data_IF_364770497287
#
_entry.id   IF_364770497287
#
_cell.length_a   1.000
_cell.length_b   1.000
_cell.length_c   1.000
_cell.angle_alpha   90.00
_cell.angle_beta   90.00
_cell.angle_gamma   90.00
#
_symmetry.space_group_name_H-M   'P 1'
#
loop_
_entity.id
_entity.type
_entity.pdbx_description
1 polymer ?
#
# COMPACT_ATOMS: atom_id res chain seq x y z
N UNK A 1 -23.49 -15.15 12.95
CA UNK A 1 -24.33 -14.17 11.72
C UNK A 1 -24.93 -15.35 10.82
N UNK A 2 -26.10 -15.24 10.53
CA UNK A 2 -26.58 -16.42 9.74
C UNK A 2 -26.46 -15.54 7.77
N UNK A 3 -24.93 -15.90 7.60
CA UNK A 3 -24.98 -15.44 5.94
C UNK A 3 -26.03 -17.00 5.27
N UNK A 4 -26.24 -16.45 4.01
CA UNK A 4 -27.11 -17.34 3.49
C UNK A 4 -25.90 -17.99 2.23
N UNK A 5 -26.51 -19.46 2.05
CA UNK A 5 -25.77 -20.33 0.95
C UNK A 5 -26.76 -20.63 0.31
N UNK A 6 -26.17 -20.57 -1.40
CA UNK A 6 -27.43 -21.54 -2.27
C UNK A 6 -25.78 -21.95 -3.17
N UNK A 7 -26.30 -23.18 -3.24
CA UNK A 7 -25.51 -24.08 -4.75
C UNK A 7 -26.79 -23.81 -5.43
N UNK A 8 -26.48 -23.20 -6.65
CA UNK A 8 -26.90 -23.34 -7.76
C UNK A 8 -26.12 -24.08 -9.32
N UNK A 9 -26.67 -24.78 -9.70
CA UNK A 9 -26.37 -25.67 -11.00
C UNK A 9 -26.34 -24.94 -12.11
N UNK A 10 -25.32 -25.06 -12.99
CA UNK A 10 -24.64 -23.63 -13.89
C UNK A 10 -25.01 -24.46 -15.40
N UNK A 11 -24.80 -23.72 -16.15
CA UNK A 11 -24.96 -24.18 -17.95
C UNK A 11 -23.64 -24.70 -18.13
N UNK A 12 -22.72 -25.10 -17.36
CA UNK A 12 -21.44 -25.94 -18.36
C UNK A 12 -21.01 -27.31 -17.39
N UNK A 13 -20.57 -27.70 -17.68
CA UNK A 13 -20.44 -29.81 -17.02
C UNK A 13 -18.64 -29.95 -17.76
N UNK A 14 -18.38 -30.28 -16.87
CA UNK A 14 -16.90 -30.57 -16.98
C UNK A 14 -16.76 -32.62 -16.38
N UNK A 15 -16.18 -33.21 -17.60
CA UNK A 15 -15.36 -34.54 -16.93
C UNK A 15 -17.08 -34.89 -16.06
N UNK A 16 -18.11 -35.30 -16.96
CA UNK A 16 -19.71 -35.43 -16.57
C UNK A 16 -20.24 -34.86 -15.39
N UNK A 17 -20.02 -33.71 -14.42
CA UNK A 17 -19.79 -33.21 -13.34
C UNK A 17 -21.11 -31.95 -14.18
N UNK A 18 -22.25 -32.15 -13.63
CA UNK A 18 -22.85 -30.80 -13.68
C UNK A 18 -21.69 -29.86 -12.55
N UNK A 19 -21.61 -28.58 -13.36
CA UNK A 19 -20.89 -27.54 -11.94
C UNK A 19 -21.88 -26.44 -11.69
N UNK A 20 -21.56 -25.72 -10.44
CA UNK A 20 -22.53 -25.01 -9.65
C UNK A 20 -21.73 -23.98 -9.76
N UNK A 21 -22.58 -22.65 -9.04
CA UNK A 21 -21.88 -21.67 -8.92
C UNK A 21 -22.50 -21.58 -7.14
N UNK A 22 -21.91 -20.92 -6.35
CA UNK A 22 -22.05 -20.71 -5.27
C UNK A 22 -22.48 -19.30 -5.00
N UNK A 23 -23.50 -18.82 -3.84
CA UNK A 23 -24.47 -17.48 -3.95
C UNK A 23 -23.78 -17.13 -2.38
N UNK A 24 -23.59 -16.45 -1.54
CA UNK A 24 -23.03 -15.87 -0.33
C UNK A 24 -23.98 -14.54 -0.20
N UNK A 25 -24.88 -14.51 0.70
CA UNK A 25 -25.33 -12.95 0.83
C UNK A 25 -26.20 -12.52 -0.47
N UNK A 26 -26.75 -12.86 -1.40
CA UNK A 26 -26.76 -12.48 -2.63
C UNK A 26 -26.06 -12.14 -3.47
N UNK A 27 -24.53 -12.33 -3.03
CA UNK A 27 -23.15 -12.37 -4.27
C UNK A 27 -22.81 -13.76 -4.62
N UNK A 28 -22.74 -13.65 -6.18
CA UNK A 28 -22.56 -14.79 -6.66
C UNK A 28 -20.93 -14.83 -6.49
N UNK A 29 -20.48 -15.91 -6.28
CA UNK A 29 -18.93 -15.98 -6.44
C UNK A 29 -18.19 -16.01 -7.42
N UNK A 30 -19.35 -17.03 -8.22
CA UNK A 30 -18.63 -17.67 -9.70
C UNK A 30 -19.95 -17.06 -10.58
N UNK A 31 -19.20 -17.12 -11.91
CA UNK A 31 -20.17 -16.95 -13.07
C UNK A 31 -21.38 -18.00 -12.99
N UNK A 32 -22.49 -16.96 -13.26
CA UNK A 32 -24.31 -17.81 -12.92
C UNK A 32 -24.07 -18.81 -13.95
N UNK A 33 -23.30 -19.27 -15.00
CA UNK A 33 -23.79 -19.18 -16.37
C UNK A 33 -22.23 -20.46 -16.60
N UNK A 34 -21.43 -19.75 -16.21
CA UNK A 34 -19.93 -20.32 -17.14
C UNK A 34 -18.80 -19.90 -16.51
N UNK A 35 -18.91 -20.90 -14.98
CA UNK A 35 -17.91 -20.47 -14.21
C UNK A 35 -16.20 -20.91 -14.40
N UNK A 36 -16.04 -22.09 -15.11
CA UNK A 36 -14.64 -22.70 -15.70
C UNK A 36 -14.31 -21.81 -16.99
N UNK A 37 -15.20 -21.30 -17.82
CA UNK A 37 -14.67 -20.10 -18.63
C UNK A 37 -14.34 -18.62 -18.13
N UNK A 38 -15.03 -18.32 -16.79
CA UNK A 38 -14.33 -17.22 -16.26
C UNK A 38 -13.23 -17.41 -15.68
N UNK A 39 -12.79 -18.50 -15.00
CA UNK A 39 -12.01 -18.57 -14.72
C UNK A 39 -10.56 -18.99 -15.90
N UNK A 40 -10.68 -19.61 -16.37
CA UNK A 40 -9.72 -19.37 -18.10
C UNK A 40 -9.48 -18.05 -18.08
N UNK A 41 -10.29 -16.97 -18.24
CA UNK A 41 -10.02 -15.78 -18.23
C UNK A 41 -9.23 -15.40 -17.08
N UNK A 42 -9.59 -15.25 -16.27
CA UNK A 42 -9.18 -14.74 -15.05
C UNK A 42 -7.82 -15.22 -14.96
N UNK A 43 -7.47 -16.59 -14.63
CA UNK A 43 -5.93 -17.01 -14.46
C UNK A 43 -5.35 -16.77 -15.96
N UNK A 44 -6.16 -16.47 -17.10
CA UNK A 44 -4.88 -16.27 -18.20
C UNK A 44 -4.10 -14.81 -18.17
N UNK A 45 -4.50 -13.78 -17.60
CA UNK A 45 -4.19 -12.39 -17.17
C UNK A 45 -3.24 -12.38 -15.76
N UNK A 46 -3.02 -13.80 -15.25
CA UNK A 46 -2.14 -13.32 -14.21
C UNK A 46 -0.59 -14.37 -14.13
N UNK A 47 -0.55 -14.91 -15.79
CA UNK A 47 1.35 -15.06 -16.22
C UNK A 47 1.56 -16.29 -15.15
N UNK A 48 0.50 -17.42 -14.97
CA UNK A 48 1.06 -18.71 -13.85
C UNK A 48 2.06 -19.54 -14.15
N UNK A 49 2.29 -19.58 -15.88
CA UNK A 49 2.95 -21.01 -15.96
C UNK A 49 4.62 -21.39 -15.59
N UNK A 50 5.08 -20.29 -14.71
CA UNK A 50 6.51 -20.69 -14.38
C UNK A 50 6.85 -20.58 -13.00
N UNK A 51 5.36 -20.33 -12.53
CA UNK A 51 5.16 -20.53 -10.91
C UNK A 51 5.68 -21.70 -10.41
N UNK A 52 6.59 -21.20 -8.99
CA UNK A 52 6.21 -23.15 -8.25
C UNK A 52 5.18 -23.00 -7.17
N UNK A 53 5.03 -22.04 -6.82
CA UNK A 53 3.97 -21.90 -6.34
C UNK A 53 3.28 -20.73 -5.62
N UNK A 54 1.92 -20.66 -5.63
CA UNK A 54 1.17 -19.81 -5.38
C UNK A 54 0.30 -19.47 -4.62
N UNK A 55 0.07 -18.49 -4.00
CA UNK A 55 -1.06 -18.23 -2.95
C UNK A 55 -2.28 -17.80 -3.06
N UNK A 56 -3.47 -18.93 -3.36
CA UNK A 56 -4.89 -18.05 -3.08
C UNK A 56 -5.81 -17.62 -2.39
N UNK A 57 -6.41 -15.93 -2.29
CA UNK A 57 -6.65 -16.19 -1.51
C UNK A 57 -8.32 -15.89 -1.93
N UNK A 58 -9.62 -17.46 -0.99
CA UNK A 58 -10.87 -17.27 -1.40
C UNK A 58 -10.37 -18.83 -2.29
N UNK A 59 -11.38 -19.54 -1.43
CA UNK A 59 -11.21 -21.02 -2.25
C UNK A 59 -12.71 -21.07 -3.50
N UNK A 60 -13.76 -20.39 -2.88
CA UNK A 60 -15.35 -20.72 -3.75
C UNK A 60 -15.83 -21.95 -3.84
N UNK A 61 -15.82 -22.46 -5.59
CA UNK A 61 -15.72 -23.89 -6.08
C UNK A 61 -14.81 -23.90 -6.47
N UNK A 62 -13.51 -23.35 -6.35
CA UNK A 62 -12.14 -23.71 -6.95
C UNK A 62 -11.54 -23.68 -8.54
N UNK A 63 -12.37 -23.22 -9.02
CA UNK A 63 -12.42 -23.00 -10.82
C UNK A 63 -11.61 -22.53 -10.92
N UNK A 64 -10.39 -21.36 -10.82
CA UNK A 64 -9.58 -20.59 -10.67
C UNK A 64 -8.05 -21.50 -10.39
N UNK A 65 -8.76 -22.29 -9.38
CA UNK A 65 -7.55 -23.03 -8.83
C UNK A 65 -6.98 -23.95 -9.76
N UNK A 66 -8.34 -24.78 -10.25
CA UNK A 66 -7.90 -25.81 -10.88
C UNK A 66 -7.66 -25.36 -12.79
N UNK A 67 -7.82 -23.62 -13.25
CA UNK A 67 -7.20 -23.38 -14.32
C UNK A 67 -5.40 -23.18 -13.69
N UNK A 68 -5.24 -22.70 -12.69
CA UNK A 68 -4.20 -22.87 -12.29
C UNK A 68 -3.19 -23.64 -12.65
N UNK A 69 -3.47 -24.92 -11.91
CA UNK A 69 -3.56 -26.42 -12.13
C UNK A 69 -2.87 -26.48 -13.95
N UNK A 70 -3.62 -26.15 -13.95
CA UNK A 70 -4.28 -26.90 -16.07
C UNK A 70 -3.15 -25.82 -16.84
N UNK A 71 -2.73 -24.83 -16.41
CA UNK A 71 -1.89 -24.01 -17.02
C UNK A 71 -0.46 -24.00 -16.51
N UNK A 72 -0.26 -24.61 -15.43
CA UNK A 72 0.87 -25.64 -14.98
C UNK A 72 1.17 -26.19 -13.99
N UNK A 73 1.55 -27.67 -14.44
CA UNK A 73 1.42 -28.79 -13.54
C UNK A 73 2.52 -29.22 -12.69
N UNK A 74 3.35 -27.84 -12.53
CA UNK A 74 4.29 -28.27 -11.40
C UNK A 74 4.07 -27.27 -10.18
N UNK A 75 2.97 -26.66 -10.77
CA UNK A 75 2.87 -25.42 -9.78
C UNK A 75 2.05 -26.07 -8.51
N UNK A 76 2.67 -25.46 -6.93
CA UNK A 76 1.82 -25.85 -6.06
C UNK A 76 0.78 -24.42 -5.57
N UNK A 77 -0.30 -25.01 -4.88
CA UNK A 77 -1.51 -23.89 -5.09
C UNK A 77 -2.01 -24.14 -3.17
N UNK A 78 -1.24 -22.63 -2.61
CA UNK A 78 -2.05 -22.57 -1.16
C UNK A 78 -2.84 -21.94 -1.09
N UNK A 79 -4.25 -22.07 -0.48
CA UNK A 79 -5.48 -21.84 -0.65
C UNK A 79 -5.74 -21.47 0.72
N UNK A 80 -6.23 -19.85 0.97
CA UNK A 80 -6.56 -19.59 2.63
C UNK A 80 -7.55 -18.93 2.29
N UNK A 81 -8.78 -19.44 3.42
CA UNK A 81 -9.98 -18.80 3.51
C UNK A 81 -10.37 -18.80 5.05
N UNK A 82 -11.32 -17.89 5.18
CA UNK A 82 -11.40 -17.66 5.88
C UNK A 82 -13.72 -18.75 6.23
N UNK A 83 -13.56 -19.72 6.51
CA UNK A 83 -14.62 -20.49 6.11
C UNK A 83 -15.06 -21.06 7.52
N UNK A 84 -16.57 -20.88 7.68
CA UNK A 84 -17.29 -21.50 9.04
C UNK A 84 -17.89 -22.42 8.73
N UNK A 85 -18.10 -23.44 9.71
CA UNK A 85 -18.24 -24.82 9.53
C UNK A 85 -19.72 -25.20 8.45
N UNK A 86 -20.65 -24.85 8.24
CA UNK A 86 -21.67 -24.81 7.29
C UNK A 86 -21.26 -24.07 5.80
N UNK A 87 -20.50 -23.27 5.89
CA UNK A 87 -19.63 -22.98 4.87
C UNK A 87 -18.70 -23.97 3.92
N UNK A 88 -17.96 -24.46 4.55
CA UNK A 88 -16.55 -25.56 4.62
C UNK A 88 -17.69 -26.82 4.24
N UNK A 89 -18.97 -27.42 5.36
CA UNK A 89 -19.96 -28.41 5.05
C UNK A 89 -20.18 -28.34 3.14
N UNK A 90 -21.10 -27.20 3.35
CA UNK A 90 -21.73 -27.28 1.40
C UNK A 90 -20.55 -27.67 0.28
N UNK A 91 -19.18 -26.09 0.76
CA UNK A 91 -18.27 -26.33 -0.64
C UNK A 91 -18.07 -27.98 -0.88
N UNK A 92 -17.79 -28.48 0.53
CA UNK A 92 -16.68 -29.22 0.70
C UNK A 92 -17.60 -30.70 -0.56
N UNK A 93 -18.85 -30.65 0.25
CA UNK A 93 -19.76 -31.27 -0.23
C UNK A 93 -19.94 -31.88 -1.91
N UNK A 94 -19.57 -30.17 -2.92
CA UNK A 94 -19.51 -30.10 -4.32
C UNK A 94 -18.21 -30.99 -4.82
N UNK A 95 -19.14 -31.78 -6.11
CA UNK A 95 -18.42 -32.67 -6.45
C UNK A 95 -17.30 -32.33 -7.55
N UNK A 96 -17.11 -31.15 -8.16
CA UNK A 96 -15.75 -30.33 -8.69
C UNK A 96 -14.84 -30.23 -7.11
N UNK A 97 -15.10 -29.60 -6.11
CA UNK A 97 -14.02 -29.38 -4.94
C UNK A 97 -13.78 -30.94 -4.97
N UNK A 98 -14.66 -31.93 -4.71
CA UNK A 98 -14.28 -33.48 -4.27
C UNK A 98 -13.10 -33.74 -5.13
N UNK A 99 -12.64 -33.37 -6.10
CA UNK A 99 -11.90 -34.08 -7.02
C UNK A 99 -10.72 -32.91 -7.00
N UNK A 100 -11.34 -31.60 -7.02
CA UNK A 100 -9.87 -30.48 -6.80
C UNK A 100 -8.95 -31.06 -5.65
N UNK A 101 -9.81 -31.25 -4.26
CA UNK A 101 -8.86 -31.74 -3.40
C UNK A 101 -8.28 -32.99 -3.22
N UNK A 102 -8.64 -33.89 -3.99
CA UNK A 102 -7.51 -34.80 -4.79
C UNK A 102 -6.17 -34.49 -4.91
N UNK A 103 -5.95 -33.48 -5.59
CA UNK A 103 -5.09 -33.25 -5.86
C UNK A 103 -3.97 -32.58 -5.23
N UNK A 104 -2.48 -33.45 -5.16
CA UNK A 104 -1.97 -33.13 -4.31
C UNK A 104 -0.93 -32.20 -3.84
N UNK A 105 -1.06 -31.02 -5.31
CA UNK A 105 -0.74 -29.85 -5.40
C UNK A 105 -1.44 -28.53 -4.59
N UNK A 106 -2.62 -28.95 -4.54
CA UNK A 106 -3.82 -27.98 -3.32
C UNK A 106 -3.39 -28.53 -2.51
N UNK A 107 -3.19 -27.12 -1.82
CA UNK A 107 -2.78 -27.53 -0.22
C UNK A 107 -3.67 -26.19 0.74
N UNK A 108 -4.91 -26.65 1.24
CA UNK A 108 -5.56 -25.95 2.04
C UNK A 108 -5.38 -25.27 3.25
N UNK A 109 -5.23 -23.95 3.38
CA UNK A 109 -5.10 -23.73 4.99
C UNK A 109 -6.41 -22.47 5.45
N UNK A 110 -7.69 -23.57 5.43
CA UNK A 110 -8.50 -22.65 5.78
C UNK A 110 -8.97 -23.12 7.10
N UNK A 111 -9.44 -21.87 7.86
CA UNK A 111 -10.05 -22.07 9.38
C UNK A 111 -11.59 -21.27 9.01
N UNK A 112 -12.41 -21.48 10.53
CA UNK A 112 -13.56 -20.90 11.18
C UNK A 112 -13.05 -19.09 11.77
N UNK A 113 -11.50 -19.61 11.83
CA UNK A 113 -11.28 -18.90 13.19
C UNK A 113 -9.91 -17.52 12.17
N UNK A 114 -10.19 -16.18 11.92
CA UNK A 114 -9.59 -15.26 11.84
C UNK A 114 -8.13 -15.43 12.04
N UNK A 115 -7.71 -15.59 13.31
CA UNK A 115 -6.25 -15.81 13.97
C UNK A 115 -5.22 -16.74 13.30
N UNK A 116 -6.28 -17.93 12.70
CA UNK A 116 -5.62 -19.26 12.62
C UNK A 116 -5.39 -18.98 10.69
N UNK A 117 -6.46 -18.31 10.18
CA UNK A 117 -5.88 -18.33 8.43
C UNK A 117 -4.38 -17.31 8.50
N UNK A 118 -4.63 -16.45 9.40
CA UNK A 118 -3.05 -15.28 9.34
C UNK A 118 -2.50 -15.85 9.90
N UNK A 119 -1.64 -16.97 10.41
CA UNK A 119 -1.38 -17.25 11.03
C UNK A 119 -0.72 -18.60 9.32
N UNK A 120 -1.90 -18.90 8.81
CA UNK A 120 -1.17 -19.93 8.26
C UNK A 120 -0.60 -18.77 6.63
N UNK A 121 -1.34 -17.60 6.75
CA UNK A 121 -0.50 -17.04 5.34
C UNK A 121 0.80 -16.27 6.12
N UNK A 122 1.06 -15.83 7.15
CA UNK A 122 2.20 -15.58 7.77
C UNK A 122 3.43 -16.61 7.14
N UNK A 123 3.06 -17.55 7.42
CA UNK A 123 3.54 -19.26 7.47
C UNK A 123 4.46 -19.32 5.80
N UNK A 124 2.72 -19.61 5.34
CA UNK A 124 3.10 -19.98 3.53
C UNK A 124 3.57 -18.55 2.76
N UNK A 125 2.83 -17.60 2.45
CA UNK A 125 2.80 -17.13 2.06
C UNK A 125 4.13 -16.14 1.15
N UNK A 126 5.66 -16.30 2.44
CA UNK A 126 6.71 -15.71 2.09
C UNK A 126 7.12 -16.84 1.08
N UNK A 127 6.30 -18.04 1.00
CA UNK A 127 7.11 -19.06 0.09
C UNK A 127 6.74 -18.93 -1.36
N UNK A 128 5.60 -18.16 -1.83
CA UNK A 128 4.91 -17.80 -2.70
C UNK A 128 5.15 -16.97 -3.78
N UNK A 129 5.60 -16.93 -5.00
CA UNK A 129 6.06 -15.86 -5.40
C UNK A 129 4.58 -14.93 -6.23
N UNK A 130 3.84 -15.45 -5.87
CA UNK A 130 2.12 -14.75 -5.87
C UNK A 130 1.08 -14.69 -5.55
N UNK A 131 0.20 -13.92 -5.20
CA UNK A 131 -1.26 -13.98 -4.74
C UNK A 131 -1.89 -13.73 -5.66
N UNK A 132 -3.14 -14.34 -5.62
CA UNK A 132 -3.96 -14.58 -6.78
C UNK A 132 -5.09 -14.18 -5.58
N UNK A 133 -6.30 -13.36 -5.55
CA UNK A 133 -7.81 -12.78 -5.06
C UNK A 133 -8.29 -13.18 -5.87
N UNK A 134 -9.39 -14.15 -5.26
CA UNK A 134 -10.47 -14.10 -6.01
C UNK A 134 -11.92 -12.99 -5.25
N UNK A 135 -11.75 -11.68 -6.84
CA UNK A 135 -12.13 -10.63 -6.62
C UNK A 135 -14.05 -10.56 -6.09
N UNK A 136 -14.65 -11.72 -6.32
CA UNK A 136 -16.27 -11.49 -6.16
C UNK A 136 -16.16 -11.80 -4.75
N UNK A 137 -15.42 -12.74 -3.99
CA UNK A 137 -15.26 -12.84 -2.26
C UNK A 137 -14.93 -11.76 -1.52
N UNK A 138 -14.25 -10.74 -2.66
CA UNK A 138 -13.31 -9.85 -1.35
C UNK A 138 -14.38 -8.71 -0.82
N UNK A 139 -15.91 -8.63 -1.17
CA UNK A 139 -17.12 -7.80 -0.60
C UNK A 139 -17.33 -8.43 0.67
N UNK A 140 -17.24 -9.91 0.76
CA UNK A 140 -17.97 -10.35 1.94
C UNK A 140 -16.72 -10.15 2.85
N UNK A 141 -15.41 -10.65 2.56
CA UNK A 141 -14.34 -10.24 3.30
C UNK A 141 -13.68 -9.24 3.84
N UNK A 142 -14.55 -7.75 3.23
CA UNK A 142 -15.08 -6.44 3.52
C UNK A 142 -15.81 -6.37 4.84
N UNK A 143 -17.31 -6.78 4.19
CA UNK A 143 -18.22 -6.61 5.41
C UNK A 143 -17.51 -7.38 6.62
N UNK A 144 -16.70 -8.33 6.83
CA UNK A 144 -16.53 -9.20 8.22
C UNK A 144 -14.87 -8.78 8.67
N UNK A 145 -13.89 -8.67 7.85
CA UNK A 145 -12.78 -9.01 7.95
C UNK A 145 -12.18 -7.29 7.51
N UNK A 146 -12.81 -6.47 7.32
CA UNK A 146 -12.09 -5.51 6.72
C UNK A 146 -10.68 -4.89 6.71
N UNK A 147 -9.71 -4.93 7.85
CA UNK A 147 -8.57 -5.09 7.97
C UNK A 147 -8.10 -6.06 7.67
N UNK A 148 -8.26 -7.19 7.09
CA UNK A 148 -7.86 -8.11 5.90
C UNK A 148 -8.12 -7.20 4.44
N UNK A 149 -8.77 -7.23 4.63
CA UNK A 149 -10.04 -6.68 3.33
C UNK A 149 -8.74 -5.27 2.39
N UNK A 150 -8.70 -4.52 3.45
CA UNK A 150 -7.56 -3.57 3.28
C UNK A 150 -6.04 -4.30 2.89
N UNK A 151 -4.98 -4.88 3.57
CA UNK A 151 -4.11 -5.42 3.69
C UNK A 151 -4.19 -5.81 2.03
N UNK A 152 -5.13 -6.90 1.59
CA UNK A 152 -4.90 -7.81 0.49
C UNK A 152 -5.30 -6.58 -0.97
N UNK A 153 -5.92 -5.82 -0.92
CA UNK A 153 -6.04 -4.90 -1.49
C UNK A 153 -5.07 -3.61 -1.69
N UNK A 154 -4.23 -3.56 -1.10
CA UNK A 154 -3.00 -2.84 -0.71
C UNK A 154 -1.84 -3.43 -1.80
N UNK A 155 -2.01 -5.25 -1.49
CA UNK A 155 -1.17 -5.49 -2.00
C UNK A 155 -1.35 -6.13 -3.76
N UNK A 156 -2.86 -5.95 -4.08
CA UNK A 156 -3.11 -6.28 -5.61
C UNK A 156 -2.73 -5.10 -6.12
N UNK A 157 -3.28 -3.61 -5.62
CA UNK A 157 -3.11 -2.25 -6.09
C UNK A 157 -1.10 -2.75 -5.79
N UNK A 158 -0.72 -2.32 -5.34
CA UNK A 158 1.04 -2.63 -5.71
C UNK A 158 1.52 -3.38 -6.55
N UNK A 159 0.77 -4.31 -6.54
CA UNK A 159 1.08 -4.95 -8.07
C UNK A 159 1.09 -5.05 -9.11
N UNK A 160 -0.22 -4.44 -9.46
CA UNK A 160 -0.72 -3.85 -10.27
C UNK A 160 0.06 -2.65 -11.00
N UNK A 161 0.81 -1.91 -10.23
CA UNK A 161 1.23 -0.70 -10.23
C UNK A 161 3.38 -1.50 -10.72
N UNK A 162 3.35 -2.36 -10.02
CA UNK A 162 4.94 -3.19 -10.21
C UNK A 162 4.58 -3.61 -11.59
N UNK A 163 3.63 -4.49 -11.86
CA UNK A 163 3.68 -5.10 -13.59
C UNK A 163 3.54 -3.81 -14.53
N UNK A 164 3.04 -2.96 -14.33
CA UNK A 164 2.74 -1.56 -15.59
C UNK A 164 3.94 -1.35 -15.52
N UNK A 165 4.95 -1.33 -14.50
CA UNK A 165 6.55 -0.59 -14.14
C UNK A 165 7.66 -1.55 -14.00
N UNK A 166 7.34 -3.06 -14.53
CA UNK A 166 8.38 -3.99 -13.82
C UNK A 166 9.70 -3.60 -14.73
N UNK A 167 9.84 -3.33 -16.34
CA UNK A 167 11.05 -3.19 -16.94
C UNK A 167 11.74 -1.90 -15.93
N UNK A 168 10.98 -0.76 -15.61
CA UNK A 168 12.35 0.42 -15.18
C UNK A 168 12.72 -0.25 -13.83
N UNK A 169 11.45 -0.91 -12.55
CA UNK A 169 11.70 -0.93 -11.58
C UNK A 169 13.16 -2.10 -11.60
N UNK A 170 12.95 -3.01 -12.31
CA UNK A 170 14.03 -4.21 -12.72
C UNK A 170 15.41 -3.19 -12.76
N UNK A 171 15.57 -2.45 -13.84
CA UNK A 171 16.99 -1.57 -14.39
C UNK A 171 17.04 -0.81 -13.38
N UNK A 172 15.78 0.25 -12.59
CA UNK A 172 16.94 1.06 -11.27
C UNK A 172 17.24 -0.13 -10.87
N UNK A 173 16.94 -1.36 -9.72
CA UNK A 173 17.14 -2.24 -8.96
C UNK A 173 18.53 -2.60 -9.23
N UNK A 174 18.59 -3.09 -9.75
CA UNK A 174 20.08 -3.55 -10.60
C UNK A 174 21.38 -2.35 -10.77
N UNK A 175 20.94 -1.49 -11.12
CA UNK A 175 21.68 -0.08 -11.35
C UNK A 175 21.88 0.80 -10.13
N UNK A 176 20.71 0.71 -9.32
CA UNK A 176 21.15 1.18 -7.61
C UNK A 176 22.03 0.32 -6.88
N UNK A 177 22.13 -0.59 -7.23
CA UNK A 177 22.95 -1.88 -6.21
C UNK A 177 24.79 -1.79 -6.52
N UNK A 178 24.70 -1.45 -8.07
CA UNK A 178 26.14 -1.18 -8.29
C UNK A 178 26.68 0.32 -7.56
N UNK A 179 25.96 1.24 -6.91
CA UNK A 179 26.35 2.75 -6.99
C UNK A 179 26.75 2.23 -5.29
N UNK A 180 26.53 1.04 -4.60
CA UNK A 180 26.99 0.52 -2.87
C UNK A 180 26.74 1.52 -2.20
N UNK A 181 25.39 2.24 -2.18
CA UNK A 181 24.72 3.22 -1.21
C UNK A 181 24.48 2.19 -0.11
N UNK A 182 24.64 2.85 1.21
CA UNK A 182 24.75 2.77 2.66
C UNK A 182 23.18 2.33 2.79
N UNK A 183 22.92 1.06 3.41
CA UNK A 183 21.67 0.76 4.05
C UNK A 183 21.03 1.64 5.20
N UNK A 184 19.69 1.90 5.20
CA UNK A 184 19.24 2.87 5.94
C UNK A 184 19.15 2.38 7.96
N UNK A 185 19.87 1.70 8.14
CA UNK A 185 20.67 1.63 9.06
C UNK A 185 21.55 2.21 9.56
N UNK A 186 22.35 2.66 8.46
CA UNK A 186 23.62 3.75 8.49
C UNK A 186 23.27 5.48 8.82
N UNK A 187 21.66 5.28 7.69
CA UNK A 187 20.57 6.96 8.36
C UNK A 187 20.67 6.98 9.61
N UNK A 188 19.90 6.13 10.61
CA UNK A 188 19.70 5.74 12.21
C UNK A 188 21.30 5.92 12.96
N UNK A 189 22.08 5.82 12.53
CA UNK A 189 23.59 6.21 12.65
C UNK A 189 24.15 7.58 12.67
N UNK A 190 23.90 8.26 11.66
CA UNK A 190 24.06 9.47 11.37
C UNK A 190 23.28 10.28 11.69
N UNK A 191 21.99 10.13 11.98
CA UNK A 191 20.41 10.70 12.30
C UNK A 191 19.97 10.44 13.06
N UNK A 192 19.80 11.19 14.21
CA UNK A 192 18.81 10.64 15.76
C UNK A 192 17.56 11.31 15.88
N UNK A 193 16.64 10.43 15.40
CA UNK A 193 15.43 10.87 15.56
C UNK A 193 14.67 10.49 16.84
N UNK A 194 15.67 9.59 17.72
CA UNK A 194 15.05 9.59 19.14
C UNK A 194 14.52 10.71 20.06
N UNK A 195 13.50 10.36 20.15
CA UNK A 195 12.31 11.31 20.97
C UNK A 195 12.53 12.78 20.37
N UNK A 196 12.37 13.13 18.68
CA UNK A 196 12.38 13.93 18.22
C UNK A 196 10.98 14.31 18.06
N UNK A 197 10.46 15.87 17.44
CA UNK A 197 9.43 15.72 16.87
C UNK A 197 9.27 15.82 14.93
N UNK A 198 9.04 14.40 14.74
CA UNK A 198 9.33 14.53 13.10
C UNK A 198 7.96 14.98 12.57
N UNK A 199 8.58 15.68 11.26
CA UNK A 199 7.78 16.16 10.16
C UNK A 199 7.83 15.48 9.14
N UNK A 200 6.32 15.27 8.85
CA UNK A 200 6.35 14.62 6.98
C UNK A 200 5.78 15.32 6.64
N UNK A 201 6.20 16.15 5.42
CA UNK A 201 6.01 17.09 4.68
C UNK A 201 5.80 16.81 3.16
N UNK A 202 4.34 16.79 2.99
CA UNK A 202 3.82 16.30 1.63
C UNK A 202 3.25 17.68 0.55
N UNK A 203 2.75 16.90 -0.38
CA UNK A 203 3.01 18.12 -1.60
C UNK A 203 1.63 18.18 -1.55
N UNK A 204 0.30 17.99 -0.71
CA UNK A 204 -0.61 18.39 -0.37
C UNK A 204 -0.71 20.12 -0.61
N UNK A 205 -1.92 20.36 -1.62
CA UNK A 205 -2.74 21.96 -1.02
C UNK A 205 -2.25 22.72 -0.01
N UNK A 206 -2.61 22.57 1.58
CA UNK A 206 -2.52 22.69 2.30
C UNK A 206 -1.04 23.25 2.80
N UNK A 207 0.11 22.37 2.23
CA UNK A 207 1.33 23.13 2.65
C UNK A 207 1.64 24.62 2.31
N UNK A 208 0.73 24.90 1.62
CA UNK A 208 1.07 26.37 1.27
C UNK A 208 1.10 27.60 2.65
N UNK A 209 -0.28 27.32 3.17
CA UNK A 209 -1.11 27.90 4.33
C UNK A 209 -0.39 27.34 5.52
N UNK A 210 0.92 26.36 5.28
CA UNK A 210 2.09 26.38 6.52
C UNK A 210 3.59 26.61 6.36
N UNK A 211 3.65 27.58 5.19
CA UNK A 211 4.96 27.85 4.97
C UNK A 211 5.77 28.54 6.17
N UNK A 212 4.57 29.71 6.42
CA UNK A 212 5.83 31.03 7.39
C UNK A 212 5.97 29.73 9.08
N UNK A 213 4.77 29.45 9.76
CA UNK A 213 5.11 28.39 10.31
C UNK A 213 6.30 26.96 10.41
N UNK A 214 6.32 26.48 8.98
CA UNK A 214 7.16 25.77 9.23
C UNK A 214 8.82 25.98 8.66
N UNK A 215 8.94 27.72 8.68
CA UNK A 215 10.26 28.29 8.63
C UNK A 215 10.77 28.21 10.09
N UNK A 216 9.89 28.76 11.15
CA UNK A 216 10.37 28.67 12.62
C UNK A 216 10.80 27.71 13.03
N UNK A 217 9.61 26.06 12.49
CA UNK A 217 10.10 25.00 12.85
C UNK A 217 11.20 24.30 12.85
N UNK A 218 11.43 24.21 11.26
CA UNK A 218 12.93 24.26 10.55
C UNK A 218 14.22 24.80 11.38
N UNK A 219 14.11 25.73 11.91
CA UNK A 219 15.28 26.20 13.24
C UNK A 219 15.13 25.46 14.75
N UNK A 220 14.39 24.70 14.71
CA UNK A 220 14.88 23.74 16.46
C UNK A 220 14.91 22.85 16.05
N UNK A 221 15.79 22.45 16.62
CA UNK A 221 16.99 21.30 16.81
C UNK A 221 15.94 20.09 17.27
N UNK A 222 14.85 20.32 18.17
CA UNK A 222 14.28 18.97 18.58
C UNK A 222 13.41 19.05 17.25
N UNK A 223 13.31 19.37 16.16
CA UNK A 223 12.16 19.12 14.99
C UNK A 223 13.69 18.05 14.12
N UNK A 224 12.97 16.92 13.30
CA UNK A 224 13.69 16.55 12.42
C UNK A 224 12.32 16.60 11.10
N UNK A 225 12.64 17.45 9.83
CA UNK A 225 11.86 17.18 8.46
C UNK A 225 12.45 16.69 7.20
N UNK A 226 10.94 15.47 7.33
CA UNK A 226 11.35 14.58 6.15
C UNK A 226 10.28 15.42 5.66
N UNK A 227 11.09 15.53 3.90
CA UNK A 227 10.40 15.86 2.65
C UNK A 227 10.49 14.50 1.72
N UNK A 228 8.64 14.43 1.02
CA UNK A 228 8.54 13.76 0.00
C UNK A 228 9.30 15.02 -0.65
N UNK A 229 9.73 14.32 -2.19
CA UNK A 229 10.48 14.59 -3.23
C UNK A 229 9.23 15.29 -3.94
N UNK A 230 8.34 15.36 -3.69
CA UNK A 230 7.46 16.67 -4.64
C UNK A 230 6.74 18.05 -3.92
N UNK A 231 7.17 17.60 -2.52
CA UNK A 231 6.94 19.34 -1.63
C UNK A 231 8.37 19.86 -1.79
N UNK A 232 9.46 19.10 -2.10
CA UNK A 232 10.83 19.80 -1.57
C UNK A 232 11.14 21.30 -2.47
N UNK A 233 10.44 21.40 -4.11
CA UNK A 233 10.09 22.86 -4.32
C UNK A 233 9.10 23.97 -3.60
N UNK A 234 8.23 23.69 -3.14
CA UNK A 234 7.50 24.40 -2.50
C UNK A 234 8.59 25.19 -1.05
N UNK A 235 8.61 23.82 -0.43
CA UNK A 235 9.72 24.43 0.81
C UNK A 235 10.94 25.14 0.19
N UNK A 236 11.60 24.73 -0.73
CA UNK A 236 12.69 26.03 -1.17
C UNK A 236 12.62 26.92 -1.77
N UNK A 237 11.76 27.00 -2.63
CA UNK A 237 10.61 28.34 -2.72
C UNK A 237 11.08 29.48 -1.33
N UNK A 238 10.86 29.06 -0.24
CA UNK A 238 10.32 29.65 0.67
C UNK A 238 11.78 29.29 1.52
N UNK A 239 13.19 29.29 1.39
CA UNK A 239 14.37 28.54 1.78
C UNK A 239 14.13 28.08 3.12
N UNK A 240 13.20 26.58 2.90
CA UNK A 240 13.10 25.97 4.45
C UNK A 240 13.89 24.74 3.23
N UNK A 241 15.19 23.75 3.96
CA UNK A 241 15.76 23.03 3.59
C UNK A 241 15.03 21.87 4.88
N UNK A 242 15.14 20.80 4.49
CA UNK A 242 14.63 19.80 4.76
C UNK A 242 15.46 18.80 5.65
N UNK A 243 15.46 18.21 6.65
CA UNK A 243 16.76 17.47 7.31
C UNK A 243 16.92 16.09 6.27
N UNK A 244 15.41 15.64 5.69
CA UNK A 244 15.64 14.69 4.69
C UNK A 244 15.02 14.72 3.80
N UNK A 245 15.35 14.08 2.43
CA UNK A 245 14.43 13.77 1.56
C UNK A 245 14.39 12.12 0.79
N UNK A 246 12.72 12.23 0.81
CA UNK A 246 12.06 10.72 0.57
C UNK A 246 11.77 10.68 -0.99
N UNK A 247 12.22 9.91 -1.37
CA UNK A 247 11.92 9.10 -2.68
C UNK A 247 11.63 7.47 -3.17
N UNK A 248 11.07 7.36 -3.89
CA UNK A 248 9.67 5.82 -4.11
C UNK A 248 9.72 5.45 -5.55
N UNK A 249 9.54 6.86 -6.38
CA UNK A 249 9.04 6.43 -7.57
C UNK A 249 10.42 5.90 -8.52
N UNK A 250 10.17 4.99 -9.85
CA UNK A 250 11.34 5.10 -10.22
C UNK A 250 11.35 5.43 -11.86
N UNK A 251 10.71 6.45 -12.08
CA UNK A 251 10.98 7.76 -12.97
C UNK A 251 11.77 8.37 -12.94
N UNK A 252 12.27 8.92 -14.45
CA UNK A 252 13.30 9.98 -14.61
C UNK A 252 12.52 11.53 -14.08
N UNK A 253 11.45 11.55 -14.19
CA UNK A 253 10.71 12.74 -13.82
C UNK A 253 11.20 12.93 -12.41
N UNK A 254 11.66 12.18 -11.25
CA UNK A 254 12.28 12.59 -10.03
C UNK A 254 13.37 12.79 -10.10
N UNK A 255 14.49 13.00 -11.38
CA UNK A 255 15.49 13.54 -11.22
C UNK A 255 15.57 14.71 -11.08
N UNK A 256 14.40 15.14 -12.44
CA UNK A 256 14.00 16.84 -12.06
C UNK A 256 13.69 17.43 -10.69
N UNK A 257 12.91 16.91 -9.78
CA UNK A 257 12.98 17.12 -8.05
C UNK A 257 14.27 16.94 -7.34
N UNK A 258 14.85 16.26 -7.82
CA UNK A 258 16.30 16.49 -6.85
C UNK A 258 17.46 17.00 -7.30
N UNK A 259 17.48 17.43 -9.02
CA UNK A 259 18.55 18.17 -9.05
C UNK A 259 18.95 18.85 -8.54
N UNK A 260 18.25 20.08 -8.37
CA UNK A 260 18.64 21.39 -7.94
C UNK A 260 19.36 21.31 -5.90
N UNK A 261 19.28 20.34 -5.57
CA UNK A 261 19.80 19.89 -4.09
C UNK A 261 20.95 18.60 -4.38
N UNK A 262 21.19 18.20 -5.97
CA UNK A 262 22.65 17.09 -6.37
C UNK A 262 23.83 17.44 -5.03
N UNK A 263 24.01 18.73 -4.50
CA UNK A 263 25.16 19.20 -3.60
C UNK A 263 25.40 19.36 -2.94
N UNK A 264 23.87 19.41 -1.93
CA UNK A 264 23.04 19.52 -0.27
C UNK A 264 23.64 18.37 0.08
N UNK A 265 24.06 18.45 1.74
CA UNK A 265 24.74 17.96 2.46
C UNK A 265 23.06 16.91 3.23
N UNK A 266 22.30 17.43 2.39
CA UNK A 266 20.81 16.53 2.83
C UNK A 266 20.45 14.87 2.66
N UNK A 267 20.64 14.29 3.21
CA UNK A 267 20.19 13.01 3.22
C UNK A 267 19.28 12.41 2.02
N UNK A 268 19.78 11.75 0.92
CA UNK A 268 18.18 11.09 0.05
C UNK A 268 18.01 9.96 1.04
N UNK A 269 16.69 9.62 0.85
CA UNK A 269 16.55 8.09 1.46
C UNK A 269 15.81 7.87 0.16
N UNK A 270 16.39 6.69 -0.64
CA UNK A 270 16.31 6.08 -2.05
C UNK A 270 15.16 4.81 -1.74
N UNK A 271 14.44 4.93 -2.25
CA UNK A 271 13.63 3.14 -2.51
C UNK A 271 14.43 2.58 -3.47
N UNK A 272 14.75 1.45 -2.83
CA UNK A 272 15.35 0.37 -3.87
C UNK A 272 15.29 0.25 -5.17
N UNK A 273 14.19 0.32 -5.76
CA UNK A 273 13.93 0.62 -7.18
C UNK A 273 13.18 1.81 -7.28
N UNK A 274 13.60 3.22 -6.67
CA UNK A 274 13.62 4.46 -7.18
C UNK A 274 14.37 4.54 -8.29
N UNK A 275 14.30 5.99 -8.91
CA UNK A 275 15.17 6.30 -10.51
C UNK A 275 16.28 6.20 -10.01
N UNK A 276 16.74 5.10 -10.76
CA UNK A 276 18.39 5.36 -11.18
C UNK A 276 19.26 6.62 -10.95
N UNK A 277 18.65 7.51 -12.17
CA UNK A 277 18.90 8.49 -12.83
C UNK A 277 19.35 9.78 -11.28
N UNK A 278 18.02 9.63 -10.54
CA UNK A 278 18.06 10.60 -9.71
C UNK A 278 19.21 10.05 -8.44
N UNK A 279 19.69 8.85 -8.24
CA UNK A 279 20.07 8.37 -7.54
C UNK A 279 21.78 8.58 -7.64
N UNK A 280 22.03 8.35 -9.03
CA UNK A 280 23.67 8.46 -10.27
C UNK A 280 23.81 9.77 -9.42
N UNK A 281 22.90 11.01 -9.72
CA UNK A 281 23.29 12.39 -10.08
C UNK A 281 23.70 12.94 -8.84
N UNK A 282 22.49 12.18 -7.85
CA UNK A 282 22.61 13.19 -5.77
C UNK A 282 24.26 13.14 -5.38
N UNK A 283 24.78 14.15 -5.35
CA UNK A 283 26.42 13.59 -4.67
C UNK A 283 26.68 13.61 -3.36
N UNK A 284 25.24 13.75 -2.73
CA UNK A 284 25.19 14.32 -0.80
C UNK A 284 24.99 12.81 -0.49
N UNK A 285 24.50 12.64 0.90
CA UNK A 285 24.45 11.44 1.58
C UNK A 285 23.47 10.53 1.15
N UNK A 286 23.42 9.42 0.82
CA UNK A 286 21.99 8.77 0.10
C UNK A 286 22.44 7.35 1.02
N UNK A 287 20.87 6.73 1.26
CA UNK A 287 20.87 5.69 2.14
C UNK A 287 19.66 4.97 1.31
N UNK A 288 20.15 3.68 1.34
CA UNK A 288 18.76 2.98 0.53
C UNK A 288 18.08 1.80 1.19
N UNK A 289 16.75 2.26 0.85
CA UNK A 289 15.31 1.15 2.00
C UNK A 289 15.18 0.47 1.00
N UNK A 290 14.26 -0.88 1.63
CA UNK A 290 14.05 -1.93 1.35
C UNK A 290 12.35 -2.22 1.96
N UNK A 291 11.13 -2.79 1.52
CA UNK A 291 10.53 -3.12 1.95
C UNK A 291 9.78 -4.48 2.65
N UNK A 292 11.42 -5.60 2.54
CA UNK A 292 12.00 -6.57 2.60
C UNK A 292 13.14 -6.55 3.49
N UNK A 293 13.73 -7.55 4.44
CA UNK A 293 14.42 -7.84 4.77
C UNK A 293 15.88 -8.26 3.84
N UNK A 294 16.77 -7.24 4.22
CA UNK A 294 17.71 -7.30 3.41
C UNK A 294 18.96 -6.66 4.15
N UNK A 295 20.18 -7.47 4.21
CA UNK A 295 21.39 -7.13 5.15
C UNK A 295 21.46 -6.55 6.01
N UNK A 296 20.31 -7.16 7.12
CA UNK A 296 19.72 -7.04 8.56
C UNK A 296 18.98 -5.06 8.48
N UNK A 297 19.27 -4.69 7.30
CA UNK A 297 18.64 -3.37 7.51
C UNK A 297 17.00 -3.84 7.75
N UNK A 298 16.45 -2.61 8.77
CA UNK A 298 15.21 -2.27 8.94
C UNK A 298 13.87 -1.96 7.89
N UNK A 299 13.37 -2.97 7.40
CA UNK A 299 12.20 -3.15 6.83
C UNK A 299 11.37 -2.25 6.63
N UNK A 300 11.32 -1.33 5.81
CA UNK A 300 10.49 0.51 5.29
C UNK A 300 9.29 -0.18 4.86
N UNK A 301 8.17 -0.69 5.77
CA UNK A 301 6.84 -0.37 5.28
C UNK A 301 6.71 0.57 4.57
N UNK A 302 5.73 0.15 3.09
CA UNK A 302 4.94 1.40 2.28
C UNK A 302 4.06 0.99 1.69
N UNK A 303 2.85 2.44 0.99
CA UNK A 303 2.01 1.85 0.31
C UNK A 303 2.85 2.24 -1.10
N UNK A 304 1.70 2.45 -1.93
CA UNK A 304 2.52 3.31 -3.54
C UNK A 304 2.53 4.67 -3.33
N UNK A 305 2.81 5.02 -1.92
CA UNK A 305 3.33 6.76 -1.79
C UNK A 305 4.17 6.75 -1.27
N UNK A 306 5.59 7.97 -1.49
CA UNK A 306 6.08 8.49 -0.49
C UNK A 306 5.65 8.82 0.13
N UNK A 307 5.14 9.53 0.58
CA UNK A 307 4.27 9.78 1.92
C UNK A 307 4.45 8.71 2.95
N UNK A 308 4.15 7.18 2.82
CA UNK A 308 3.79 6.03 3.44
C UNK A 308 5.10 5.80 3.93
N UNK A 309 6.04 5.78 2.73
CA UNK A 309 7.58 5.22 3.12
C UNK A 309 8.31 6.27 4.04
N UNK A 310 8.10 7.50 3.95
CA UNK A 310 8.66 8.65 5.04
C UNK A 310 8.16 8.54 6.38
N UNK A 311 6.37 8.19 6.53
CA UNK A 311 5.89 7.78 7.92
C UNK A 311 6.51 6.17 8.76
N UNK A 312 6.77 5.08 7.66
CA UNK A 312 7.45 4.25 8.30
C UNK A 312 9.17 4.39 8.94
N UNK A 313 9.60 5.31 8.22
CA UNK A 313 10.90 5.54 8.34
C UNK A 313 11.41 6.26 9.63
N UNK A 314 10.07 7.62 9.69
CA UNK A 314 10.25 8.35 10.97
C UNK A 314 9.78 7.56 11.98
N UNK A 315 8.77 6.98 11.98
CA UNK A 315 8.43 5.83 13.09
C UNK A 315 9.69 4.90 13.78
N UNK A 316 10.35 4.30 12.11
CA UNK A 316 11.23 3.75 12.93
C UNK A 316 12.44 4.13 13.47
N UNK A 317 12.01 5.78 13.66
CA UNK A 317 13.52 6.29 14.48
C UNK A 317 13.03 6.48 16.26
N UNK A 318 12.15 5.83 16.21
CA UNK A 318 11.92 6.63 17.57
C UNK A 318 11.32 7.57 18.07
N UNK A 319 10.32 8.59 17.31
CA UNK A 319 10.34 9.64 18.03
C UNK A 319 9.23 10.07 18.97
N UNK A 320 9.15 10.84 19.46
CA UNK A 320 8.25 11.45 19.97
C UNK A 320 7.17 11.72 19.58
N UNK A 321 7.20 11.99 18.47
CA UNK A 321 5.61 12.38 17.56
C UNK A 321 5.89 12.62 16.51
N UNK A 322 5.23 12.65 15.21
CA UNK A 322 5.30 12.44 14.39
C UNK A 322 3.90 13.19 13.75
N UNK A 323 4.67 14.28 12.54
CA UNK A 323 3.59 15.31 12.43
C UNK A 323 3.55 15.33 10.96
N UNK A 324 2.36 15.37 10.73
CA UNK A 324 2.21 15.58 9.34
C UNK A 324 1.62 16.84 8.41
N UNK A 325 2.13 17.56 7.80
CA UNK A 325 2.42 19.18 7.48
C UNK A 325 1.77 18.38 5.13
N UNK A 326 0.85 19.27 4.49
CA UNK A 326 0.23 19.06 3.66
C UNK A 326 -0.14 17.27 2.91
N UNK A 327 -0.19 16.35 4.37
CA UNK A 327 -1.22 15.58 4.21
C UNK A 327 -2.46 15.53 3.70
N UNK A 328 -3.01 15.75 2.56
CA UNK A 328 -4.50 16.38 2.51
C UNK A 328 -5.32 15.07 2.18
N UNK A 329 -4.84 13.90 1.58
CA UNK A 329 -5.47 13.15 0.86
C UNK A 329 -6.91 13.38 0.41
N UNK A 330 -7.15 14.26 0.06
CA UNK A 330 -8.52 15.41 -0.27
C UNK A 330 -7.98 16.05 -1.50
N UNK A 331 -9.58 16.89 -2.09
CA UNK A 331 -9.13 17.82 -3.02
C UNK A 331 -9.20 19.39 -1.98
N UNK A 332 -8.50 19.88 -1.56
CA UNK A 332 -8.36 21.38 -0.99
C UNK A 332 -8.85 21.80 -1.60
N UNK A 333 -9.39 23.12 -1.60
CA UNK A 333 -9.84 24.46 -2.35
C UNK A 333 -9.96 23.76 -3.62
N UNK A 334 -10.03 22.57 -4.34
CA UNK A 334 -9.89 21.66 -5.35
C UNK A 334 -8.75 21.94 -6.06
N UNK A 335 -7.83 21.32 -5.09
CA UNK A 335 -6.63 21.90 -5.77
C UNK A 335 -5.76 20.02 -5.84
N UNK A 336 -4.68 19.55 -6.01
CA UNK A 336 -4.57 18.00 -6.50
C UNK A 336 -3.19 18.55 -5.74
N UNK A 337 -2.21 19.31 -5.63
CA UNK A 337 -1.13 19.50 -4.84
C UNK A 337 -1.10 21.11 -4.62
N UNK A 338 0.35 21.71 -3.80
CA UNK A 338 0.29 22.94 -3.23
C UNK A 338 1.01 23.65 -4.92
N UNK A 339 1.51 24.96 -4.64
CA UNK A 339 1.84 25.62 -6.00
C UNK A 339 2.89 25.01 -5.74
N UNK A 340 3.32 25.67 -6.38
CA UNK A 340 4.79 25.15 -6.91
C UNK A 340 5.56 24.08 -6.93
N UNK A 341 4.96 22.90 -7.41
CA UNK A 341 5.43 21.44 -7.36
C UNK A 341 6.37 21.87 -8.95
N UNK A 342 6.76 20.59 -9.47
CA UNK A 342 7.53 20.85 -10.41
C UNK A 342 6.92 20.35 -11.77
N UNK A 343 5.46 20.21 -11.56
CA UNK A 343 3.99 20.14 -12.37
C UNK A 343 3.71 21.10 -12.71
N UNK A 344 3.95 22.73 -12.36
CA UNK A 344 3.34 23.37 -12.52
C UNK A 344 2.25 24.52 -11.43
N UNK A 345 1.86 25.86 -12.54
CA UNK A 345 1.13 26.28 -11.05
C UNK A 345 -0.33 25.59 -11.54
N UNK A 346 -1.44 25.23 -10.66
CA UNK A 346 -2.63 24.86 -10.51
C UNK A 346 -2.97 23.23 -11.08
N UNK A 347 -2.79 22.23 -10.40
CA UNK A 347 -3.62 21.02 -11.14
C UNK A 347 -5.14 21.37 -10.44
N UNK A 348 -6.13 22.26 -10.91
CA UNK A 348 -7.52 22.53 -10.40
C UNK A 348 -7.86 20.89 -10.94
N UNK A 349 -8.67 20.15 -9.71
CA UNK A 349 -9.46 19.07 -9.65
C UNK A 349 -10.63 19.55 -9.90
N UNK A 350 -11.19 19.14 -11.03
CA UNK A 350 -12.81 19.15 -11.84
C UNK A 350 -13.70 17.84 -10.95
N UNK A 351 -14.62 18.73 -10.30
CA UNK A 351 -15.36 17.02 -9.57
C UNK A 351 -16.19 16.36 -11.16
N UNK A 352 -15.90 14.88 -10.31
CA UNK A 352 -15.92 13.96 -11.35
C UNK A 352 -16.75 12.79 -10.91
N UNK A 353 -17.68 12.25 -11.70
CA UNK A 353 -18.82 10.89 -10.74
C UNK A 353 -17.53 9.94 -10.09
N UNK A 354 -16.15 9.72 -10.66
CA UNK A 354 -15.45 9.09 -9.77
C UNK A 354 -15.09 9.24 -8.64
N UNK A 355 -15.33 10.76 -7.90
CA UNK A 355 -15.08 11.15 -6.58
C UNK A 355 -15.39 10.57 -5.76
N UNK A 356 -14.77 10.36 -4.45
CA UNK A 356 -15.61 9.87 -3.34
C UNK A 356 -15.59 10.91 -2.20
N UNK A 357 -16.23 11.18 -1.45
CA UNK A 357 -16.14 12.31 0.06
C UNK A 357 -15.78 11.15 1.24
N UNK A 358 -15.36 12.12 2.09
CA UNK A 358 -14.74 11.94 2.93
C UNK A 358 -14.83 13.26 4.62
N UNK A 359 -14.53 12.71 5.30
CA UNK A 359 -14.54 14.36 6.41
C UNK A 359 -13.45 14.64 6.63
N UNK A 360 -13.37 15.78 6.48
CA UNK A 360 -12.26 17.10 6.53
C UNK A 360 -11.64 17.08 8.13
N UNK A 361 -10.60 17.47 8.76
CA UNK A 361 -9.92 17.82 9.76
C UNK A 361 -11.39 18.67 10.79
N UNK A 362 -12.29 19.37 9.63
CA UNK A 362 -12.81 20.54 10.76
C UNK A 362 -14.53 19.89 10.92
N UNK A 363 -14.71 18.70 10.25
CA UNK A 363 -15.68 17.68 10.48
C UNK A 363 -16.44 18.01 9.04
N UNK A 364 -16.52 18.36 7.77
CA UNK A 364 -17.07 19.41 7.31
C UNK A 364 -16.66 17.69 5.89
N UNK A 365 -17.71 17.36 4.83
CA UNK A 365 -17.67 16.65 3.74
C UNK A 365 -16.18 17.24 2.89
N UNK A 366 -15.73 16.44 2.59
CA UNK A 366 -14.44 17.11 1.31
C UNK A 366 -14.45 15.39 -0.45
N UNK A 367 -14.28 16.31 -1.19
CA UNK A 367 -13.95 15.53 -1.86
C UNK A 367 -12.05 14.82 -1.96
N UNK A 368 -12.74 13.72 -2.73
CA UNK A 368 -11.18 12.53 -2.83
C UNK A 368 -11.55 11.47 -3.78
N UNK A 369 -10.70 10.85 -4.10
CA UNK A 369 -10.53 9.41 -4.90
C UNK A 369 -9.97 8.99 -3.96
N UNK A 370 -10.28 7.42 -4.76
CA UNK A 370 -9.54 5.96 -4.16
C UNK A 370 -8.47 5.81 -3.47
N UNK A 371 -7.00 6.31 -4.46
CA UNK A 371 -5.79 6.08 -3.96
C UNK A 371 -5.87 6.92 -2.57
N UNK A 372 -6.29 7.97 -2.66
CA UNK A 372 -6.37 8.73 -1.43
C UNK A 372 -6.48 8.40 -0.19
N UNK A 373 -7.90 7.41 -0.45
CA UNK A 373 -8.68 6.78 0.69
C UNK A 373 -7.71 5.50 1.22
N UNK A 374 -7.43 4.83 0.18
CA UNK A 374 -6.10 3.57 0.68
C UNK A 374 -4.67 3.94 1.05
N UNK A 375 -4.33 5.55 0.89
CA UNK A 375 -3.46 6.00 1.70
C UNK A 375 -3.85 6.16 2.84
N UNK A 376 -4.97 6.68 3.23
CA UNK A 376 -5.16 7.25 4.30
C UNK A 376 -5.66 6.00 5.30
N UNK A 377 -6.46 5.01 5.25
CA UNK A 377 -6.84 3.83 5.26
C UNK A 377 -5.39 2.74 5.94
N UNK A 378 -4.09 3.28 5.33
CA UNK A 378 -2.73 2.52 5.21
C UNK A 378 -2.11 3.56 6.68
N UNK A 379 -2.29 4.48 6.44
CA UNK A 379 -1.67 5.46 7.54
C UNK A 379 -2.52 5.50 8.79
N UNK A 380 -3.80 5.13 8.79
CA UNK A 380 -4.42 4.94 10.23
C UNK A 380 -4.08 3.59 10.47
N UNK A 381 -4.05 3.13 9.68
CA UNK A 381 -3.42 1.56 10.50
C UNK A 381 -2.57 1.45 10.84
N UNK A 382 -1.21 2.24 10.22
CA UNK A 382 -0.12 2.14 11.06
C UNK A 382 0.20 3.34 12.13
N UNK A 383 -0.43 4.05 12.55
CA UNK A 383 -0.95 4.51 13.43
C UNK A 383 -1.32 4.19 14.65
N UNK A 384 -2.17 3.25 14.28
CA UNK A 384 -3.02 2.02 15.56
C UNK A 384 -1.59 1.17 15.95
N UNK A 385 -0.90 0.93 15.34
CA UNK A 385 -0.12 0.21 15.56
C UNK A 385 1.22 0.46 16.42
N UNK A 386 1.00 2.29 16.34
CA UNK A 386 2.67 2.42 17.23
C UNK A 386 1.79 3.80 17.80
N UNK A 387 0.82 4.32 18.46
CA UNK A 387 -0.26 5.27 19.49
C UNK A 387 0.22 5.08 20.56
N UNK A 388 0.84 3.54 20.86
CA UNK A 388 1.35 3.85 22.45
C UNK A 388 2.41 4.10 22.53
N UNK A 389 3.56 4.31 21.98
CA UNK A 389 4.83 5.43 22.29
C UNK A 389 4.93 6.48 21.41
N UNK A 390 4.44 6.39 20.41
CA UNK A 390 4.48 7.89 19.33
C UNK A 390 3.33 8.50 19.37
N UNK A 391 3.32 9.98 19.17
CA UNK A 391 1.84 10.93 19.31
C UNK A 391 2.08 11.40 17.52
N UNK A 392 0.90 11.32 17.20
CA UNK A 392 0.70 11.48 15.95
C UNK A 392 -0.66 12.79 15.68
N UNK A 393 0.17 14.27 14.80
CA UNK A 393 -0.37 15.55 15.00
C UNK A 393 -0.55 15.19 13.29
N UNK A 394 -1.83 15.86 12.75
CA UNK A 394 -2.04 16.15 11.53
C UNK A 394 -2.70 17.91 11.53
N UNK A 395 -1.33 18.48 10.72
CA UNK A 395 -1.23 19.70 10.81
C UNK A 395 -1.93 20.17 9.38
N UNK A 396 -2.20 19.09 8.17
CA UNK A 396 -2.95 19.41 7.16
C UNK A 396 -4.49 19.92 7.53
N UNK A 397 -5.40 20.35 5.98
CA UNK A 397 -6.44 21.29 5.86
C UNK A 397 -7.16 19.76 5.17
N UNK A 398 -6.72 18.75 4.55
CA UNK A 398 -7.61 17.98 3.59
C UNK A 398 -8.12 16.61 5.10
N UNK A 399 -8.31 15.62 4.97
CA UNK A 399 -8.98 14.61 5.21
C UNK A 399 -8.56 14.51 6.68
N UNK A 400 -9.76 14.02 7.39
CA UNK A 400 -9.50 13.52 8.95
C UNK A 400 -8.72 12.15 8.74
N UNK A 401 -7.18 11.88 9.50
CA UNK A 401 -6.88 11.18 9.65
C UNK A 401 -7.27 10.31 11.04
N UNK A 402 -7.73 9.09 11.47
CA UNK A 402 -8.09 8.20 12.65
C UNK A 402 -6.91 8.48 13.21
N UNK A 403 -6.95 8.66 14.54
CA UNK A 403 -5.27 8.50 15.39
C UNK A 403 -4.52 9.51 15.16
N UNK A 404 -4.85 10.10 14.63
CA UNK A 404 -4.34 12.15 14.62
C UNK A 404 -4.72 12.57 16.09
N UNK A 405 -4.40 13.61 16.58
CA UNK A 405 -4.68 14.80 16.80
C UNK A 405 -4.29 16.11 15.41
N UNK A 406 -5.75 16.88 15.74
CA UNK A 406 -5.56 17.94 14.53
C UNK A 406 -5.50 19.16 14.93
N UNK A 407 -4.21 19.72 14.87
CA UNK A 407 -3.77 21.09 15.47
C UNK A 407 -3.32 21.70 14.04
N UNK A 408 -4.22 22.93 14.19
CA UNK A 408 -3.92 24.28 12.88
C UNK A 408 -2.21 24.82 13.25
N UNK A 409 -1.34 24.41 12.73
CA UNK A 409 -0.06 24.82 12.10
C UNK A 409 0.23 25.93 13.07
N UNK A 410 -0.10 26.76 13.11
CA UNK A 410 0.32 28.24 13.52
C UNK A 410 -0.32 28.33 15.04
N UNK A 411 -0.73 26.87 15.67
CA UNK A 411 -0.92 27.05 16.78
C UNK A 411 -0.18 25.53 17.59
N UNK A 412 0.69 24.82 16.59
CA UNK A 412 1.58 24.13 16.85
C UNK A 412 2.44 23.87 17.43
N UNK A 413 3.28 25.60 17.99
CA UNK A 413 4.37 25.88 18.67
C UNK A 413 4.12 25.63 20.50
N UNK A 414 2.61 26.82 20.42
CA UNK A 414 2.35 26.11 22.18
C UNK A 414 1.71 25.19 22.27
N UNK A 415 1.49 23.95 21.56
CA UNK A 415 1.40 23.13 21.89
C UNK A 415 2.56 21.84 22.11
N UNK A 416 3.29 22.29 21.35
CA UNK A 416 5.04 20.94 21.39
C UNK A 416 5.47 21.31 22.93
#
# INVERSE_FOLDING_TARGET
MDKSYELLETKEDFLDIKLNTLKINNIFIHSKYYPLKEAKTFIKSKEVQNLKKVAVFGLGLGYHIYEILNQNSECIVYVFDILDKTEEKIIFEDKFIKELRKNSRVKLKISSRYREVLTYINTYLKECEEIILLKSYMNIIKEHYNDLYNVLMDFDAQKKVNNIKKNILNYNYINNKKLKIDGINSFYKNYDLTNKNVFIISAGPSLNNSIEALEEISKNKENFIISVGTALWTLSSKNILPDAICILDPLDAIYKQVKPFKNSNIPLLLFYTASYKAAECYLGPKYIYYNFENNNNKVIECSNSVATAALSIGIKGNPKRIIFVGQDLAFVDNKIHSDNTIYGFEHKHYKSDKDLITESVDGNLIYTKKFFLDMKIWIERTIKLNCNNIEFINCSLGANIIGCKNININHLKDYL
#
